data_IF_615773693214
#
_entry.id   IF_615773693214
#
_cell.length_a   1.000
_cell.length_b   1.000
_cell.length_c   1.000
_cell.angle_alpha   90.00
_cell.angle_beta   90.00
_cell.angle_gamma   90.00
#
_symmetry.space_group_name_H-M   'P 1'
#
loop_
_entity.id
_entity.type
_entity.pdbx_description
1 polymer ?
#
# COMPACT_ATOMS: atom_id res chain seq x y z
N UNK A 1 6.28 9.06 5.49
CA UNK A 1 5.21 8.19 6.73
C UNK A 1 4.53 6.87 5.95
N UNK A 2 4.68 5.72 6.48
CA UNK A 2 4.92 4.52 6.03
C UNK A 2 3.73 4.49 7.01
N UNK A 3 2.12 4.54 6.15
CA UNK A 3 1.13 3.54 7.08
C UNK A 3 1.43 2.07 6.88
N UNK A 4 1.13 1.02 7.89
CA UNK A 4 1.09 0.15 8.12
C UNK A 4 -0.12 -1.33 8.46
N UNK A 5 -0.16 -2.01 7.22
CA UNK A 5 -1.04 -2.89 6.60
C UNK A 5 -0.97 -3.94 7.79
N UNK A 6 -2.10 -3.47 8.75
CA UNK A 6 -2.74 -4.56 9.56
C UNK A 6 -2.41 -6.04 9.83
N UNK A 7 -2.72 -6.62 8.50
CA UNK A 7 -2.82 -8.15 8.06
C UNK A 7 -1.95 -8.49 8.40
N UNK A 8 -0.58 -8.14 7.92
CA UNK A 8 0.78 -8.63 7.69
C UNK A 8 1.42 -8.05 7.78
N UNK A 9 1.75 -6.93 8.48
CA UNK A 9 2.12 -5.80 9.39
C UNK A 9 3.54 -5.24 7.50
N UNK A 10 3.03 -5.66 6.69
CA UNK A 10 3.52 -4.74 5.60
C UNK A 10 3.33 -3.52 5.55
N UNK A 11 4.20 -2.27 5.03
CA UNK A 11 3.91 -1.12 5.05
C UNK A 11 2.84 -0.81 3.58
N UNK A 12 2.13 0.13 4.00
CA UNK A 12 1.21 0.41 2.90
C UNK A 12 2.17 0.60 1.50
N UNK A 13 1.80 0.39 0.14
CA UNK A 13 2.66 0.12 -0.80
C UNK A 13 2.97 1.70 -1.06
N UNK A 14 4.53 2.50 -0.12
CA UNK A 14 4.70 3.82 -0.75
C UNK A 14 4.95 4.04 -2.00
N UNK A 15 5.27 5.28 -2.24
CA UNK A 15 5.72 5.99 -3.61
C UNK A 15 6.43 4.96 -4.61
N UNK A 16 5.95 4.51 -5.57
CA UNK A 16 6.57 3.83 -6.81
C UNK A 16 8.22 3.80 -6.78
N UNK A 17 8.90 4.96 -6.85
CA UNK A 17 10.16 5.47 -6.48
C UNK A 17 10.73 4.38 -5.19
N UNK A 18 9.88 4.68 -4.14
CA UNK A 18 10.55 3.87 -2.67
C UNK A 18 10.46 2.21 -2.92
N UNK A 19 9.56 2.02 -3.62
CA UNK A 19 9.02 0.40 -4.16
C UNK A 19 10.12 -0.19 -4.34
N UNK A 20 10.64 0.97 -5.90
CA UNK A 20 12.02 0.52 -6.79
C UNK A 20 13.39 0.39 -6.09
N UNK A 21 13.55 1.27 -5.27
CA UNK A 21 14.56 1.72 -4.33
C UNK A 21 14.48 0.43 -3.18
N UNK A 22 13.29 0.22 -2.67
CA UNK A 22 13.70 -1.46 -1.77
C UNK A 22 13.80 -2.29 -2.49
N UNK A 23 13.90 -2.61 -3.76
CA UNK A 23 13.75 -3.81 -4.28
C UNK A 23 15.22 -3.81 -4.43
N UNK A 24 15.97 -2.51 -5.02
CA UNK A 24 17.49 -1.99 -5.33
C UNK A 24 18.25 -2.60 -4.17
N UNK A 25 18.10 -1.95 -2.83
CA UNK A 25 18.63 -2.45 -1.43
C UNK A 25 18.90 -3.31 -0.97
N UNK A 26 17.65 -4.39 -1.46
CA UNK A 26 17.52 -5.80 -1.12
C UNK A 26 18.38 -6.40 -2.42
N UNK A 27 19.60 -5.96 -3.36
CA UNK A 27 20.10 -6.73 -3.82
C UNK A 27 20.26 -6.86 -4.88
N UNK A 28 18.69 -6.59 -5.63
CA UNK A 28 18.00 -6.22 -7.20
C UNK A 28 18.89 -5.66 -7.89
N UNK A 29 20.15 -5.53 -8.76
CA UNK A 29 20.59 -4.48 -9.28
C UNK A 29 19.37 -3.65 -10.20
N UNK A 30 19.33 -2.15 -10.99
CA UNK A 30 18.83 -1.50 -12.01
C UNK A 30 18.92 -2.82 -13.42
N UNK A 31 20.27 -2.91 -13.60
CA UNK A 31 20.05 -3.66 -14.73
C UNK A 31 20.03 -5.07 -15.17
N UNK A 32 19.33 -5.70 -13.40
CA UNK A 32 18.37 -7.10 -13.80
C UNK A 32 17.00 -7.04 -13.89
N UNK A 33 16.66 -5.89 -13.09
CA UNK A 33 15.31 -5.48 -13.23
C UNK A 33 14.64 -4.88 -14.77
N UNK A 34 16.23 -4.27 -15.34
CA UNK A 34 15.96 -3.88 -17.11
C UNK A 34 15.79 -5.32 -17.73
N UNK A 35 16.52 -6.18 -17.83
CA UNK A 35 16.48 -7.39 -17.78
C UNK A 35 14.83 -8.06 -18.10
N UNK A 36 14.73 -8.20 -16.30
CA UNK A 36 13.61 -9.07 -15.98
C UNK A 36 12.35 -8.24 -16.53
N UNK A 37 12.05 -6.78 -17.07
CA UNK A 37 11.12 -5.80 -17.29
C UNK A 37 10.40 -6.33 -18.62
N UNK A 38 10.96 -7.07 -19.68
CA UNK A 38 10.79 -7.62 -21.07
C UNK A 38 9.86 -8.45 -20.89
N UNK A 39 8.91 -8.72 -21.79
CA UNK A 39 7.78 -9.83 -21.56
C UNK A 39 7.98 -11.13 -22.58
N UNK A 40 7.53 -11.84 -22.00
CA UNK A 40 7.81 -13.35 -22.98
C UNK A 40 7.32 -13.18 -24.06
N UNK A 41 6.58 -12.39 -24.64
CA UNK A 41 6.18 -11.98 -26.16
C UNK A 41 7.53 -11.29 -26.80
N UNK A 42 7.89 -10.70 -25.85
CA UNK A 42 9.81 -9.74 -26.27
C UNK A 42 8.83 -8.20 -26.46
N UNK A 43 8.23 -7.89 -25.50
CA UNK A 43 7.50 -6.65 -25.26
C UNK A 43 9.03 -5.61 -24.55
N UNK A 44 8.41 -4.44 -25.38
CA UNK A 44 9.35 -2.78 -24.75
C UNK A 44 9.64 -3.41 -23.28
N UNK A 45 10.75 -3.86 -22.62
CA UNK A 45 11.25 -3.27 -21.28
C UNK A 45 11.68 -1.98 -20.80
N UNK A 46 11.58 -1.90 -19.64
CA UNK A 46 12.48 -0.53 -19.02
C UNK A 46 13.72 -0.69 -19.34
N UNK A 47 14.24 0.48 -19.70
CA UNK A 47 15.63 0.61 -19.27
C UNK A 47 16.23 0.72 -17.87
N UNK A 48 17.56 0.15 -17.53
CA UNK A 48 18.44 0.77 -16.61
C UNK A 48 18.33 2.14 -16.08
N UNK A 49 18.64 3.01 -16.96
CA UNK A 49 18.29 4.52 -16.46
C UNK A 49 17.10 4.88 -16.40
N UNK A 50 15.98 4.21 -16.72
CA UNK A 50 15.01 4.55 -16.44
C UNK A 50 14.36 4.29 -14.77
N UNK A 51 15.24 3.13 -14.32
CA UNK A 51 14.63 2.23 -13.19
C UNK A 51 15.48 3.32 -12.63
N UNK A 52 16.53 3.53 -12.75
CA UNK A 52 17.75 4.84 -12.03
C UNK A 52 16.76 6.29 -11.82
N UNK A 53 16.43 6.89 -12.69
CA UNK A 53 15.56 7.99 -12.28
C UNK A 53 14.21 7.53 -12.02
N UNK A 54 13.56 6.49 -12.19
CA UNK A 54 12.33 6.11 -10.50
C UNK A 54 12.97 5.96 -9.66
N UNK A 55 13.82 5.36 -9.25
CA UNK A 55 14.35 5.31 -7.97
C UNK A 55 14.73 6.72 -6.87
N UNK A 56 15.01 7.23 -8.13
CA UNK A 56 15.34 8.90 -6.70
C UNK A 56 14.25 9.75 -7.07
N UNK A 57 13.30 9.55 -7.79
CA UNK A 57 11.96 10.36 -7.92
C UNK A 57 12.31 11.28 -8.98
N UNK A 58 13.08 11.28 -9.66
CA UNK A 58 13.33 12.30 -11.12
C UNK A 58 12.44 12.14 -12.43
N UNK A 59 11.79 11.05 -12.40
CA UNK A 59 10.59 11.23 -13.27
C UNK A 59 8.93 12.06 -13.04
N UNK A 60 9.13 13.64 -14.12
CA UNK A 60 8.11 14.17 -13.54
C UNK A 60 6.67 13.95 -14.04
N UNK A 61 6.54 12.45 -14.91
CA UNK A 61 5.27 12.27 -15.46
C UNK A 61 5.23 11.04 -15.09
N UNK A 62 3.60 10.53 -14.50
CA UNK A 62 2.90 8.87 -14.35
C UNK A 62 3.68 8.47 -15.75
N UNK A 63 4.12 6.90 -15.38
CA UNK A 63 4.53 5.96 -16.40
C UNK A 63 3.15 5.15 -17.05
N UNK A 64 2.96 5.19 -18.01
CA UNK A 64 1.71 4.69 -18.37
C UNK A 64 1.39 3.11 -18.27
N UNK A 65 0.24 2.72 -18.35
CA UNK A 65 -0.56 1.40 -18.02
C UNK A 65 0.69 0.16 -18.35
N UNK A 66 1.40 0.13 -19.61
CA UNK A 66 2.08 -0.55 -20.08
C UNK A 66 3.40 -0.86 -19.64
N UNK A 67 4.10 0.43 -19.03
CA UNK A 67 5.13 0.68 -18.43
C UNK A 67 5.11 0.18 -16.90
N UNK A 68 4.13 0.48 -16.54
CA UNK A 68 3.87 -0.27 -15.06
C UNK A 68 3.45 -1.38 -15.16
N UNK A 69 3.24 -2.41 -15.81
CA UNK A 69 3.29 -4.03 -16.45
C UNK A 69 4.86 -4.30 -16.66
N UNK A 70 5.34 -3.70 -17.31
CA UNK A 70 6.97 -4.11 -17.36
C UNK A 70 7.68 -3.75 -15.87
N UNK A 71 7.46 -2.56 -15.16
CA UNK A 71 7.89 -2.37 -14.03
C UNK A 71 7.38 -3.64 -13.23
N UNK A 72 6.51 -3.92 -13.04
CA UNK A 72 5.84 -5.20 -12.14
C UNK A 72 6.79 -6.26 -12.47
N UNK A 73 7.07 -6.72 -13.43
CA UNK A 73 7.65 -7.74 -14.08
C UNK A 73 9.50 -7.76 -13.74
N UNK A 74 9.79 -6.66 -13.69
CA UNK A 74 11.20 -6.02 -13.50
C UNK A 74 11.42 -6.32 -12.36
N UNK A 75 10.62 -6.14 -11.29
CA UNK A 75 11.00 -5.59 -9.97
C UNK A 75 9.84 -6.63 -9.31
N UNK A 76 9.37 -8.21 -9.97
CA UNK A 76 9.19 -9.52 -9.40
C UNK A 76 7.80 -8.69 -8.25
N UNK A 77 6.41 -7.99 -8.00
CA UNK A 77 5.66 -7.51 -7.69
C UNK A 77 4.12 -7.85 -8.60
N UNK A 78 3.40 -8.08 -7.86
CA UNK A 78 1.98 -8.18 -8.31
C UNK A 78 1.73 -6.37 -8.62
N UNK A 79 1.14 -6.80 -9.42
CA UNK A 79 0.32 -5.56 -10.79
C UNK A 79 0.10 -4.18 -9.99
N UNK A 80 -1.17 -5.12 -9.10
CA UNK A 80 -1.90 -4.15 -8.61
C UNK A 80 -0.98 -3.39 -7.36
N UNK A 81 0.01 -4.14 -6.62
CA UNK A 81 0.71 -3.29 -5.69
C UNK A 81 1.55 -1.97 -6.65
N UNK A 82 1.77 -2.21 -7.49
CA UNK A 82 2.35 -0.99 -8.38
C UNK A 82 1.73 -0.38 -9.12
N UNK A 83 0.51 -0.60 -9.44
CA UNK A 83 -0.69 0.58 -9.76
C UNK A 83 -0.85 1.40 -8.89
N UNK A 84 -1.03 0.60 -7.04
CA UNK A 84 -1.22 1.40 -6.26
C UNK A 84 -0.19 2.21 -5.87
N UNK A 85 0.90 2.21 -5.74
CA UNK A 85 1.98 2.74 -5.64
C UNK A 85 2.25 3.95 -6.60
N UNK A 86 2.09 3.79 -8.00
CA UNK A 86 2.04 4.42 -8.91
C UNK A 86 1.11 6.01 -8.57
N UNK A 87 -0.69 5.23 -8.55
CA UNK A 87 -1.54 6.34 -8.19
C UNK A 87 -1.07 6.91 -6.77
N UNK A 88 -0.74 6.50 -5.76
CA UNK A 88 0.12 7.29 -5.04
C UNK A 88 0.60 8.26 -4.80
N UNK A 89 1.90 8.37 -5.80
CA UNK A 89 3.08 8.98 -6.18
C UNK A 89 2.68 10.55 -7.22
N UNK A 90 1.53 10.12 -7.80
CA UNK A 90 1.16 11.01 -9.04
C UNK A 90 0.01 11.52 -9.06
N UNK A 91 -0.84 10.64 -8.57
CA UNK A 91 -1.92 11.08 -8.41
C UNK A 91 -2.55 11.97 -6.75
N UNK A 92 -1.52 11.41 -5.90
CA UNK A 92 -1.82 12.07 -4.51
C UNK A 92 -2.95 10.95 -4.13
N UNK A 93 -3.46 9.84 -4.82
CA UNK A 93 -4.42 8.79 -4.60
C UNK A 93 -4.17 8.29 -3.44
N UNK A 94 -4.47 8.39 -1.92
CA UNK A 94 -4.61 7.63 -0.93
C UNK A 94 -5.67 6.65 -1.12
N UNK A 95 -5.01 5.09 -0.83
CA UNK A 95 -6.35 4.09 -0.73
C UNK A 95 -6.93 4.49 -0.05
N UNK A 96 -8.40 4.71 -0.45
CA UNK A 96 -9.48 5.22 0.21
C UNK A 96 -10.32 4.35 1.34
N UNK A 97 -9.45 3.70 1.40
CA UNK A 97 -9.76 2.18 2.54
C UNK A 97 -9.96 2.53 3.19
N UNK A 98 -9.15 3.60 4.10
CA UNK A 98 -9.10 4.25 5.09
C UNK A 98 -9.51 5.79 5.06
N UNK A 99 -9.03 6.28 4.46
CA UNK A 99 -9.61 8.09 4.35
C UNK A 99 -10.88 8.48 4.63
N UNK A 100 -12.46 7.67 5.01
CA UNK A 100 -12.95 8.21 5.65
C UNK A 100 -13.50 8.02 6.70
N UNK A 101 -12.30 7.37 7.57
CA UNK A 101 -11.93 7.28 8.55
C UNK A 101 -10.81 8.80 9.91
N UNK A 102 -11.36 9.30 11.04
CA UNK A 102 -10.23 9.74 11.33
C UNK A 102 -9.53 8.76 11.90
N UNK A 103 -8.47 9.30 12.84
CA UNK A 103 -7.11 9.03 13.13
C UNK A 103 -7.48 7.42 14.10
N UNK A 104 -8.72 7.97 15.17
CA UNK A 104 -8.43 6.92 16.36
C UNK A 104 -9.44 6.03 15.55
N UNK A 105 -10.01 5.44 14.96
CA UNK A 105 -10.76 4.51 14.07
C UNK A 105 -9.75 4.30 12.92
N UNK A 106 -8.96 4.87 12.29
CA UNK A 106 -7.98 4.33 11.42
C UNK A 106 -6.90 3.14 12.41
N UNK A 107 -6.69 4.14 13.56
CA UNK A 107 -5.65 3.48 14.79
C UNK A 107 -6.69 2.12 15.29
N UNK A 108 -7.86 1.70 15.33
CA UNK A 108 -8.49 0.69 15.81
C UNK A 108 -8.57 -0.28 14.66
N UNK A 109 -8.84 0.19 13.58
CA UNK A 109 -9.00 -0.91 12.38
C UNK A 109 -8.13 -1.75 12.29
N UNK A 110 -6.64 -0.84 12.13
CA UNK A 110 -5.43 -1.09 12.20
C UNK A 110 -4.92 -1.92 13.00
N UNK A 111 -5.17 -2.09 14.21
CA UNK A 111 -5.03 -3.19 15.72
C UNK A 111 -6.23 -4.08 15.50
N UNK A 112 -7.04 -4.00 15.24
CA UNK A 112 -8.05 -5.17 15.03
C UNK A 112 -7.72 -6.26 14.11
N UNK A 113 -7.03 -5.84 12.78
CA UNK A 113 -6.39 -6.71 11.47
C UNK A 113 -5.41 -7.76 12.34
N UNK A 114 -4.66 -7.11 12.67
CA UNK A 114 -3.45 -8.33 13.49
C UNK A 114 -3.64 -8.88 14.42
N UNK A 115 -5.25 -8.80 14.88
CA UNK A 115 -5.14 -9.97 16.10
C UNK A 115 -5.57 -11.08 15.42
N UNK A 116 -5.43 -12.24 16.20
CA UNK A 116 -6.18 -13.46 16.42
C UNK A 116 -8.11 -13.87 15.91
N UNK A 117 -8.49 -14.64 15.59
CA UNK A 117 -9.72 -14.49 15.39
C UNK A 117 -10.56 -14.72 16.75
N UNK A 118 -9.75 -15.37 17.90
CA UNK A 118 -10.48 -15.37 19.03
C UNK A 118 -10.60 -13.93 19.75
N UNK A 119 -9.31 -13.15 19.45
CA UNK A 119 -9.22 -11.46 20.34
C UNK A 119 -9.91 -10.49 19.48
N UNK A 120 -10.38 -10.47 18.12
CA UNK A 120 -11.40 -10.14 17.77
C UNK A 120 -12.60 -10.40 18.06
N UNK A 121 -12.79 -11.23 18.01
CA UNK A 121 -14.65 -11.57 18.77
C UNK A 121 -14.45 -11.20 20.16
N UNK A 122 -13.50 -11.48 20.62
CA UNK A 122 -13.42 -10.49 22.14
C UNK A 122 -13.42 -9.12 21.91
N UNK A 123 -13.11 -8.41 21.22
CA UNK A 123 -13.35 -7.29 20.90
C UNK A 123 -14.37 -6.63 20.67
N UNK A 124 -14.93 -7.21 19.38
CA UNK A 124 -16.53 -7.11 19.00
C UNK A 124 -17.67 -7.39 20.09
N UNK A 125 -17.22 -8.09 20.49
CA UNK A 125 -18.73 -7.87 22.17
C UNK A 125 -18.09 -7.10 22.92
N UNK A 126 -16.80 -6.26 23.27
CA UNK A 126 -16.60 -5.23 23.78
C UNK A 126 -17.21 -4.08 23.34
N UNK A 127 -17.02 -3.97 21.71
CA UNK A 127 -18.03 -2.80 21.03
C UNK A 127 -19.19 -2.57 21.44
N UNK A 128 -20.15 -3.85 21.05
CA UNK A 128 -21.28 -4.34 20.98
C UNK A 128 -22.12 -3.84 22.42
N UNK A 129 -21.23 -4.37 23.69
CA UNK A 129 -21.68 -4.07 25.10
C UNK A 129 -21.66 -2.41 25.09
N UNK A 130 -20.60 -1.78 25.09
CA UNK A 130 -20.41 -0.78 24.73
C UNK A 130 -21.80 0.09 24.36
N UNK A 131 -21.98 -0.30 23.18
CA UNK A 131 -22.81 0.74 22.14
C UNK A 131 -24.19 0.39 23.05
N UNK A 132 -24.90 -0.73 23.93
CA UNK A 132 -25.73 -0.83 24.40
C UNK A 132 -26.19 0.01 25.76
N UNK A 133 -24.36 0.37 26.53
CA UNK A 133 -24.97 1.25 27.60
C UNK A 133 -25.03 2.88 27.06
N UNK A 134 -24.27 3.39 25.81
CA UNK A 134 -25.31 4.25 25.69
C UNK A 134 -26.74 4.65 25.38
N UNK A 135 -27.00 3.51 24.68
CA UNK A 135 -28.17 3.50 24.54
C UNK A 135 -29.30 3.87 25.70
N UNK A 136 -29.21 2.81 26.55
CA UNK A 136 -29.53 2.58 27.85
C UNK A 136 -29.31 4.00 28.92
N UNK A 137 -28.13 4.51 28.35
CA UNK A 137 -28.18 6.10 29.96
C UNK A 137 -29.56 6.34 29.70
N UNK A 138 -30.36 6.56 31.10
CA UNK A 138 -31.30 7.70 31.10
C UNK A 138 -30.99 8.82 30.73
N UNK A 139 -31.80 9.84 29.78
CA UNK A 139 -31.68 10.83 29.91
C UNK A 139 -32.19 11.56 30.62
N UNK A 140 -30.51 12.58 31.64
CA UNK A 140 -31.17 13.15 32.54
C UNK A 140 -30.91 14.25 32.09
N UNK A 141 -32.46 14.80 31.95
CA UNK A 141 -33.46 15.83 32.47
C UNK A 141 -32.88 16.72 33.11
N UNK A 142 -32.28 18.08 32.67
CA UNK A 142 -32.25 19.48 32.56
C UNK A 142 -31.87 20.08 31.81
#
# INVERSE_FOLDING_TARGET
MTGIDATSGQALPGKLSDMVAAVQRAGTSYAKMAADSKGPAGERGMSKAWFQRLAVGSLMSAPKPEELEAVARGIRKPIRLVKEAAASQWLEWESVELSGYDEDMRHIIIRAAAMDPRERRRLRVMLDAAASVDENSPAVGQ
#
